data_IF_791660226821
#
_entry.id   IF_791660226821
#
_cell.length_a   1.000
_cell.length_b   1.000
_cell.length_c   1.000
_cell.angle_alpha   90.00
_cell.angle_beta   90.00
_cell.angle_gamma   90.00
#
_symmetry.space_group_name_H-M   'P 1'
#
loop_
_entity.id
_entity.type
_entity.pdbx_description
1 polymer ?
#
# COMPACT_ATOMS: atom_id res chain seq x y z
N UNK A 1 -9.63 -0.57 21.89
CA UNK A 1 -7.94 0.37 20.82
C UNK A 1 -8.85 0.28 19.05
N UNK A 2 -8.16 1.35 18.82
CA UNK A 2 -7.85 1.56 17.46
C UNK A 2 -6.51 0.61 16.93
N UNK A 3 -6.94 0.53 15.93
CA UNK A 3 -5.82 -0.90 15.46
C UNK A 3 -5.06 -0.26 14.03
N UNK A 4 -3.89 0.16 13.93
CA UNK A 4 -3.37 0.25 12.81
C UNK A 4 -2.57 -1.38 11.79
N UNK A 5 -2.98 -1.73 10.75
CA UNK A 5 -2.20 -2.54 9.81
C UNK A 5 -1.14 -1.44 9.39
N UNK A 6 0.42 -1.93 9.25
CA UNK A 6 1.06 -1.24 8.46
C UNK A 6 1.97 -2.42 7.81
N UNK A 7 1.76 -2.07 6.27
CA UNK A 7 1.95 -3.23 5.27
C UNK A 7 3.17 -2.71 4.51
N UNK A 8 4.53 -3.50 4.57
CA UNK A 8 5.56 -3.15 3.85
C UNK A 8 6.15 -2.16 5.26
N UNK A 9 6.11 -2.65 6.32
CA UNK A 9 6.90 -2.17 7.77
C UNK A 9 7.65 -1.76 7.89
N UNK A 10 8.90 -2.90 7.24
CA UNK A 10 10.53 -2.70 7.31
C UNK A 10 10.89 -2.20 8.93
N UNK A 11 11.24 -0.75 9.36
CA UNK A 11 11.54 -1.02 10.48
C UNK A 11 10.35 -0.22 11.66
N UNK A 12 9.02 -0.38 10.86
CA UNK A 12 7.71 0.14 11.61
C UNK A 12 7.96 1.74 12.21
N UNK A 13 8.49 2.21 11.37
CA UNK A 13 8.58 3.97 12.14
C UNK A 13 7.29 4.27 12.26
N UNK A 14 6.42 4.11 11.29
CA UNK A 14 4.88 4.95 11.43
C UNK A 14 4.17 3.86 12.38
N UNK A 15 4.44 2.41 12.75
CA UNK A 15 3.72 1.41 13.58
C UNK A 15 4.38 1.82 15.18
N UNK A 16 5.37 2.14 15.02
CA UNK A 16 6.46 2.57 16.33
C UNK A 16 5.75 4.14 16.99
N UNK A 17 5.00 4.98 16.31
CA UNK A 17 4.76 6.35 16.72
C UNK A 17 2.73 6.22 16.79
N UNK A 18 2.64 4.95 16.08
CA UNK A 18 1.05 4.76 16.31
C UNK A 18 0.80 3.87 17.95
N UNK A 19 1.95 3.21 18.29
CA UNK A 19 2.09 2.57 19.29
C UNK A 19 2.56 3.10 20.40
N UNK A 20 3.56 4.09 20.47
CA UNK A 20 3.67 5.72 20.87
C UNK A 20 2.72 6.42 21.69
N UNK A 21 1.14 6.13 20.88
CA UNK A 21 0.01 7.50 21.11
C UNK A 21 -1.38 6.21 21.36
N UNK A 22 -0.77 4.85 22.18
CA UNK A 22 -1.97 3.81 22.58
C UNK A 22 -2.88 3.14 21.45
N UNK A 23 -2.61 2.77 20.27
CA UNK A 23 -2.68 2.37 19.33
C UNK A 23 -2.17 0.85 19.40
N UNK A 24 -3.39 0.04 19.03
CA UNK A 24 -2.77 -1.73 18.45
C UNK A 24 -1.95 -1.47 17.43
N UNK A 25 -0.78 -2.02 17.20
CA UNK A 25 -0.06 -1.85 16.41
C UNK A 25 0.40 -3.13 15.40
N UNK A 26 -0.24 -3.72 14.08
CA UNK A 26 0.36 -4.67 13.83
C UNK A 26 1.27 -4.92 12.05
N UNK A 27 1.90 -4.95 12.13
CA UNK A 27 3.21 -4.82 11.05
C UNK A 27 3.34 -6.29 10.22
N UNK A 28 3.70 -5.81 8.98
CA UNK A 28 3.78 -7.07 7.84
C UNK A 28 5.11 -6.55 7.35
N UNK A 29 5.54 -7.25 6.91
CA UNK A 29 6.87 -7.58 6.38
C UNK A 29 7.46 -8.56 5.65
N UNK A 30 8.21 -8.92 4.73
CA UNK A 30 8.47 -10.66 3.84
C UNK A 30 10.01 -10.29 4.70
N UNK A 31 10.62 -9.30 4.62
CA UNK A 31 12.12 -9.47 5.13
C UNK A 31 12.22 -9.56 6.73
N UNK A 32 13.26 -10.57 6.71
CA UNK A 32 13.07 -11.85 7.99
C UNK A 32 14.03 -10.72 9.05
N UNK A 33 15.13 -9.22 8.14
CA UNK A 33 15.76 -8.87 9.26
C UNK A 33 14.99 -7.98 10.15
N UNK A 34 13.97 -7.37 9.87
CA UNK A 34 13.25 -6.89 10.57
C UNK A 34 12.23 -7.69 11.67
N UNK A 35 12.39 -6.53 12.56
CA UNK A 35 10.77 -6.66 13.87
C UNK A 35 9.98 -6.63 13.77
N UNK A 36 8.70 -7.99 12.99
CA UNK A 36 7.63 -7.26 12.63
C UNK A 36 6.69 -8.30 13.54
N UNK A 37 5.14 -7.66 13.41
CA UNK A 37 4.19 -8.67 13.85
C UNK A 37 4.34 -10.16 12.95
N UNK A 38 3.52 -10.12 11.42
CA UNK A 38 3.92 -11.20 10.98
C UNK A 38 5.06 -11.07 9.75
N UNK A 39 6.04 -12.21 9.14
CA UNK A 39 6.86 -12.25 7.91
C UNK A 39 6.20 -13.19 7.36
N UNK A 40 5.38 -12.57 6.11
CA UNK A 40 4.53 -12.84 5.30
C UNK A 40 4.82 -12.22 4.13
N UNK A 41 4.86 -13.03 2.77
CA UNK A 41 4.61 -12.00 0.84
C UNK A 41 3.19 -11.30 1.21
N UNK A 42 3.60 -10.20 1.35
CA UNK A 42 2.04 -9.50 0.93
C UNK A 42 1.11 -9.46 0.03
N UNK A 43 1.86 -9.97 -1.34
CA UNK A 43 1.46 -10.37 -2.72
C UNK A 43 0.43 -11.86 -2.24
N UNK A 44 1.04 -12.68 -1.53
CA UNK A 44 -0.12 -13.83 -0.69
C UNK A 44 -1.03 -13.64 0.14
N UNK A 45 -1.16 -12.26 0.76
CA UNK A 45 -2.16 -12.10 1.94
C UNK A 45 -3.23 -12.04 1.75
N UNK A 46 -4.53 -12.52 2.13
CA UNK A 46 -5.66 -12.03 2.43
C UNK A 46 -6.89 -11.85 3.44
N UNK A 47 -7.51 -11.43 2.89
CA UNK A 47 -8.09 -10.61 3.88
C UNK A 47 -8.52 -10.74 5.03
N UNK A 48 -8.70 -12.54 5.26
CA UNK A 48 -8.88 -13.18 6.15
C UNK A 48 -7.49 -13.28 7.27
N UNK A 49 -6.73 -13.69 6.68
CA UNK A 49 -5.14 -13.37 7.18
C UNK A 49 -4.90 -12.05 7.75
N UNK A 50 -5.45 -10.55 7.23
CA UNK A 50 -5.61 -9.60 8.02
C UNK A 50 -6.16 -9.26 9.40
N UNK A 51 -7.65 -9.77 9.23
CA UNK A 51 -8.58 -9.81 9.63
C UNK A 51 -8.52 -10.39 11.02
N UNK A 52 -7.35 -11.73 11.01
CA UNK A 52 -7.33 -12.74 11.88
C UNK A 52 -5.80 -12.21 12.72
N UNK A 53 -4.73 -10.99 12.11
CA UNK A 53 -3.85 -11.15 12.33
C UNK A 53 -4.42 -9.74 13.75
N UNK A 54 -5.18 -9.00 13.02
CA UNK A 54 -5.59 -7.83 13.92
C UNK A 54 -6.10 -8.07 14.87
N UNK A 55 -7.08 -9.38 14.88
CA UNK A 55 -8.27 -9.43 15.69
C UNK A 55 -9.36 -9.12 15.25
N UNK A 56 -9.82 -8.53 14.23
CA UNK A 56 -10.90 -7.62 13.78
C UNK A 56 -10.60 -6.73 12.40
N UNK A 57 -11.10 -5.98 12.07
CA UNK A 57 -10.46 -4.95 11.08
C UNK A 57 -9.89 -4.04 11.29
N UNK A 58 -8.89 -3.60 10.81
CA UNK A 58 -7.91 -2.16 11.43
C UNK A 58 -8.77 -0.97 11.00
N UNK A 59 -8.53 -0.02 11.63
CA UNK A 59 -8.90 0.96 11.97
C UNK A 59 -8.43 1.93 10.39
N UNK A 60 -7.52 1.70 10.34
CA UNK A 60 -6.18 2.40 9.88
C UNK A 60 -5.60 1.37 9.22
N UNK A 61 -5.06 1.80 7.78
CA UNK A 61 -4.41 1.01 7.19
C UNK A 61 -3.10 1.90 6.72
N UNK A 62 -1.94 1.31 6.65
CA UNK A 62 -0.16 2.01 6.26
C UNK A 62 0.31 1.10 5.54
N UNK A 63 0.38 1.90 4.10
CA UNK A 63 0.67 0.99 2.73
C UNK A 63 2.18 1.76 2.80
N UNK A 64 3.51 1.10 2.74
CA UNK A 64 5.05 1.63 2.07
C UNK A 64 4.81 1.15 1.03
N UNK A 65 4.16 0.85 -0.22
CA UNK A 65 4.90 0.28 -0.91
C UNK A 65 6.29 0.47 -1.60
N UNK A 66 7.43 -1.12 -1.79
CA UNK A 66 8.40 -0.85 -2.68
C UNK A 66 8.56 0.21 -3.35
N UNK A 67 9.49 1.16 -3.95
CA UNK A 67 9.94 2.01 -4.95
C UNK A 67 10.83 1.15 -6.10
N UNK A 68 10.92 0.28 -5.64
CA UNK A 68 12.45 -0.38 -6.88
C UNK A 68 12.14 -0.49 -8.08
N UNK A 69 10.68 -0.15 -8.97
CA UNK A 69 10.46 -0.45 -10.23
C UNK A 69 9.75 0.76 -10.50
N UNK A 70 9.54 1.60 -9.57
CA UNK A 70 8.23 2.84 -9.90
C UNK A 70 9.16 4.37 -9.51
N UNK A 71 10.59 3.98 -9.69
CA UNK A 71 11.26 5.47 -8.74
C UNK A 71 12.16 6.23 -10.27
N UNK A 72 11.83 7.24 -10.06
CA UNK A 72 12.53 7.83 -11.13
C UNK A 72 13.69 7.49 -11.95
N UNK A 73 14.69 6.90 -10.76
CA UNK A 73 16.08 6.31 -11.27
C UNK A 73 15.95 4.38 -11.80
N UNK A 74 15.09 4.20 -11.11
CA UNK A 74 14.67 2.63 -12.41
C UNK A 74 14.11 2.21 -13.16
N UNK A 75 12.75 3.13 -12.69
CA UNK A 75 11.70 3.29 -14.38
C UNK A 75 12.08 3.08 -15.74
N UNK A 76 12.99 3.74 -16.09
CA UNK A 76 13.95 3.69 -17.28
C UNK A 76 13.83 2.10 -17.76
N UNK A 77 14.46 1.68 -16.45
CA UNK A 77 14.97 -0.02 -16.47
C UNK A 77 14.13 -0.85 -16.66
N UNK A 78 13.06 -0.67 -16.19
CA UNK A 78 11.83 -1.36 -15.60
C UNK A 78 10.78 -1.13 -16.30
N UNK A 79 10.72 -0.06 -17.12
CA UNK A 79 8.95 0.08 -17.75
C UNK A 79 9.43 1.15 -18.91
N UNK A 80 8.41 0.82 -19.95
CA UNK A 80 8.46 1.69 -20.48
C UNK A 80 6.76 2.22 -21.44
N UNK A 81 7.20 3.64 -21.76
CA UNK A 81 5.67 4.39 -21.77
C UNK A 81 5.02 3.95 -23.03
N UNK A 82 3.78 3.33 -22.74
CA UNK A 82 3.08 2.39 -24.05
C UNK A 82 2.83 4.25 -24.69
N UNK A 83 2.89 4.40 -26.14
CA UNK A 83 2.76 5.53 -27.01
C UNK A 83 0.99 5.61 -27.38
N UNK A 84 0.44 4.48 -27.50
CA UNK A 84 -0.97 4.53 -27.44
C UNK A 84 -2.00 4.74 -26.03
N UNK A 85 -1.35 4.24 -25.00
CA UNK A 85 -2.30 4.58 -24.32
C UNK A 85 -1.84 5.55 -23.20
N UNK A 86 -0.75 5.60 -23.12
CA UNK A 86 -0.04 6.91 -22.35
C UNK A 86 1.00 6.28 -20.72
N UNK A 87 0.30 5.00 -20.56
CA UNK A 87 0.62 4.03 -19.41
C UNK A 87 2.25 3.58 -19.26
N UNK A 88 2.69 3.37 -18.25
CA UNK A 88 3.60 2.71 -17.64
C UNK A 88 3.92 1.10 -18.23
N UNK A 89 4.40 0.42 -19.39
CA UNK A 89 4.12 -1.02 -19.35
C UNK A 89 5.28 -1.55 -18.62
N UNK A 90 5.06 -2.67 -17.92
CA UNK A 90 5.84 -3.52 -17.36
C UNK A 90 7.17 -4.27 -18.36
N UNK A 91 8.34 -3.58 -18.57
CA UNK A 91 9.43 -4.62 -19.17
C UNK A 91 10.34 -5.77 -18.74
N UNK A 92 10.30 -5.64 -17.52
CA UNK A 92 10.93 -7.02 -16.53
C UNK A 92 9.73 -7.62 -16.17
N UNK A 93 10.75 -8.80 -15.66
CA UNK A 93 9.57 -9.32 -14.48
C UNK A 93 9.34 -8.59 -13.28
N UNK A 94 10.63 -8.31 -12.91
CA UNK A 94 10.46 -7.24 -11.17
C UNK A 94 8.94 -6.83 -11.25
N UNK A 95 8.97 -5.83 -12.56
CA UNK A 95 8.02 -4.63 -12.89
C UNK A 95 6.82 -5.47 -12.44
N UNK A 96 6.37 -6.87 -13.40
CA UNK A 96 5.11 -7.30 -13.59
C UNK A 96 4.65 -7.75 -11.75
N UNK A 97 5.75 -8.33 -11.87
CA UNK A 97 5.61 -8.71 -9.95
C UNK A 97 5.01 -8.07 -9.23
N UNK A 98 5.55 -6.75 -9.36
CA UNK A 98 5.53 -5.32 -8.33
C UNK A 98 4.38 -5.05 -9.08
N UNK A 99 3.50 -4.87 -10.51
CA UNK A 99 1.86 -4.43 -10.33
C UNK A 99 1.27 -5.51 -10.05
N UNK A 100 1.25 -6.93 -10.21
CA UNK A 100 0.53 -7.94 -9.95
C UNK A 100 0.44 -7.80 -8.26
N UNK A 101 1.64 -7.48 -7.42
CA UNK A 101 1.71 -7.86 -5.69
C UNK A 101 0.32 -6.35 -5.12
N UNK A 102 0.80 -5.31 -5.98
CA UNK A 102 0.15 -3.80 -5.53
C UNK A 102 -0.99 -3.81 -6.18
N UNK A 103 -1.35 -3.95 -7.47
CA UNK A 103 -2.76 -4.15 -7.80
C UNK A 103 -3.70 -5.36 -6.48
N UNK A 104 -3.04 -5.86 -6.24
CA UNK A 104 -3.25 -7.21 -5.34
C UNK A 104 -3.75 -6.18 -3.82
N UNK A 105 -3.16 -5.52 -3.23
CA UNK A 105 -3.02 -5.20 -2.28
C UNK A 105 -3.82 -3.85 -2.37
N UNK A 106 -4.01 -3.57 -3.39
CA UNK A 106 -5.30 -2.58 -3.31
C UNK A 106 -6.81 -2.85 -3.11
N UNK A 107 -7.04 -4.05 -4.25
CA UNK A 107 -7.98 -5.09 -4.12
C UNK A 107 -8.31 -5.40 -2.50
N UNK A 108 -7.21 -5.75 -1.62
CA UNK A 108 -7.56 -6.11 -0.28
C UNK A 108 -7.75 -4.91 0.51
N UNK A 109 -7.06 -3.51 0.19
CA UNK A 109 -7.51 -2.61 0.76
C UNK A 109 -8.81 -2.40 0.93
N UNK A 110 -9.79 -2.40 -0.19
CA UNK A 110 -10.82 -1.74 -0.77
C UNK A 110 -11.92 -3.13 0.00
N UNK A 111 -11.39 -4.26 0.03
CA UNK A 111 -12.61 -4.96 0.49
C UNK A 111 -12.43 -5.03 2.21
N UNK A 112 -10.91 -4.76 2.82
CA UNK A 112 -10.74 -4.21 4.18
C UNK A 112 -11.50 -3.21 4.98
N UNK A 113 -11.86 -2.16 3.53
CA UNK A 113 -12.41 -0.82 3.89
C UNK A 113 -12.43 -0.32 5.38
N UNK A 114 -11.38 -0.18 5.81
CA UNK A 114 -10.48 0.55 6.81
C UNK A 114 -11.10 1.95 6.74
N UNK A 115 -11.25 2.44 8.13
CA UNK A 115 -11.74 3.81 7.93
C UNK A 115 -11.05 4.91 7.69
N UNK A 116 -9.57 4.97 8.11
CA UNK A 116 -8.19 5.77 7.17
C UNK A 116 -6.94 4.35 6.42
N UNK A 117 -7.16 5.18 5.28
CA UNK A 117 -5.66 4.59 4.94
C UNK A 117 -4.67 5.79 4.23
N UNK A 118 -3.29 5.38 4.06
CA UNK A 118 -2.48 5.98 4.32
C UNK A 118 -1.03 5.14 2.63
N UNK A 119 -1.36 5.83 1.97
CA UNK A 119 -0.03 5.40 1.01
C UNK A 119 1.11 5.65 0.74
N UNK A 120 2.00 5.92 0.94
CA UNK A 120 3.74 6.08 0.93
C UNK A 120 4.35 5.74 -0.30
N UNK A 121 4.55 6.33 -1.07
CA UNK A 121 5.68 5.94 -2.42
C UNK A 121 6.32 7.46 -2.66
N UNK A 122 7.56 7.38 -3.46
CA UNK A 122 8.42 8.51 -3.90
C UNK A 122 7.34 9.08 -5.23
N UNK A 123 7.16 10.20 -5.13
CA UNK A 123 6.56 11.04 -6.32
C UNK A 123 7.24 10.71 -7.38
N UNK A 124 6.76 9.72 -8.48
CA UNK A 124 7.19 8.84 -9.49
C UNK A 124 6.11 7.45 -9.85
N UNK A 125 6.48 6.29 -10.77
CA UNK A 125 5.63 5.77 -11.59
C UNK A 125 4.41 5.55 -10.70
N UNK A 126 4.37 4.95 -9.71
CA UNK A 126 2.73 4.51 -9.12
C UNK A 126 1.77 4.84 -8.95
N UNK A 127 1.88 6.15 -8.81
CA UNK A 127 0.86 7.46 -9.01
C UNK A 127 0.38 7.62 -10.14
N UNK A 128 1.00 7.10 -11.44
CA UNK A 128 0.35 7.07 -12.65
C UNK A 128 -0.29 5.72 -12.83
N UNK A 129 -0.11 4.88 -12.49
CA UNK A 129 -0.57 3.18 -12.32
C UNK A 129 -2.06 3.39 -12.63
N UNK A 130 -2.95 2.69 -13.44
CA UNK A 130 -4.18 2.33 -13.35
C UNK A 130 -4.71 2.32 -12.53
N UNK A 131 -4.95 1.25 -12.01
CA UNK A 131 -5.06 0.69 -10.59
C UNK A 131 -5.04 1.58 -9.20
N UNK A 132 -4.19 3.06 -9.40
CA UNK A 132 -4.24 3.74 -8.52
C UNK A 132 -4.81 4.84 -9.12
N UNK A 133 -4.89 5.04 -10.35
CA UNK A 133 -5.77 6.06 -10.65
C UNK A 133 -7.35 5.87 -10.79
N UNK A 134 -7.80 4.96 -10.87
CA UNK A 134 -9.45 4.09 -11.35
C UNK A 134 -9.50 4.50 -9.78
N UNK A 135 -9.27 4.36 -8.86
CA UNK A 135 -9.55 5.01 -7.84
C UNK A 135 -10.08 6.41 -7.08
N UNK A 136 -9.13 7.30 -7.49
CA UNK A 136 -9.31 8.81 -7.91
C UNK A 136 -10.25 9.01 -8.08
N UNK A 137 -11.12 8.10 -9.56
CA UNK A 137 -12.26 8.13 -10.60
C UNK A 137 -13.39 7.88 -9.39
N UNK A 138 -13.14 6.90 -8.71
CA UNK A 138 -14.64 6.82 -7.82
C UNK A 138 -14.79 7.46 -6.74
N UNK A 139 -13.92 7.89 -6.24
CA UNK A 139 -14.04 8.44 -4.85
C UNK A 139 -13.79 10.58 -5.18
N UNK A 140 -13.37 11.08 -5.88
CA UNK A 140 -13.62 12.02 -5.94
C UNK A 140 -12.36 13.33 -5.27
N UNK A 141 -11.75 12.56 -5.01
CA UNK A 141 -10.22 13.53 -4.80
C UNK A 141 -9.53 13.53 -4.00
N UNK A 142 -8.20 13.27 -3.70
CA UNK A 142 -7.44 13.14 -3.34
C UNK A 142 -6.82 14.65 -2.07
N UNK A 143 -8.06 14.57 -1.79
CA UNK A 143 -8.12 15.72 -0.15
C UNK A 143 -9.51 15.26 0.54
N UNK A 144 -8.57 14.80 1.99
CA UNK A 144 -9.00 14.82 2.96
C UNK A 144 -10.26 15.55 3.27
N UNK A 145 -11.90 15.21 3.07
CA UNK A 145 -13.18 15.10 3.71
C UNK A 145 -13.37 13.85 4.76
N UNK A 146 -13.90 13.90 5.80
CA UNK A 146 -14.28 12.84 6.67
C UNK A 146 -15.84 12.63 5.71
N UNK A 147 -15.49 11.83 5.15
CA UNK A 147 -16.68 10.76 4.54
C UNK A 147 -16.76 9.59 5.13
N UNK A 148 -18.42 8.94 5.76
CA UNK A 148 -18.52 7.53 6.14
C UNK A 148 -17.51 6.47 5.49
N UNK A 149 -17.28 6.44 4.72
CA UNK A 149 -16.19 5.78 4.05
C UNK A 149 -15.53 5.96 3.67
N UNK A 150 -14.04 5.12 4.35
CA UNK A 150 -12.14 5.71 3.94
C UNK A 150 -11.82 6.88 3.54
N UNK A 151 -11.00 7.57 3.77
CA UNK A 151 -10.22 8.57 3.06
C UNK A 151 -9.05 8.03 3.18
N UNK A 152 -8.45 8.41 2.16
CA UNK A 152 -6.70 8.08 1.41
C UNK A 152 -6.26 9.76 1.47
N UNK A 153 -5.39 9.25 1.97
CA UNK A 153 -3.98 10.72 1.68
C UNK A 153 -2.71 9.63 1.32
N UNK A 154 -2.54 10.20 0.01
CA UNK A 154 -0.89 9.62 -0.28
C UNK A 154 0.33 10.92 0.24
N UNK A 155 1.14 10.50 0.75
CA UNK A 155 2.46 11.35 1.55
C UNK A 155 3.39 10.88 0.78
N UNK A 156 4.02 12.04 -0.27
CA UNK A 156 5.35 11.89 -1.09
C UNK A 156 6.40 12.51 -0.60
#
# INVERSE_FOLDING_TARGET
>A
MPKLLELFAGTSSVGNVFKAHGWEVYTVDWDEQFDVTLHADIGSLTVDDCIQLCGGRPDVIWISFPCETYSVAAMGHHRRKNKETGELDPITDAARESDKRDKHVMEMLEELSPRYFFIENPRAGLRTMRFMLDRERERGSWCATPQPTASMEIVG
#
